data_IF_975533644383
#
_entry.id   IF_975533644383
#
_cell.length_a   1.000
_cell.length_b   1.000
_cell.length_c   1.000
_cell.angle_alpha   90.00
_cell.angle_beta   90.00
_cell.angle_gamma   90.00
#
_symmetry.space_group_name_H-M   'P 1'
#
loop_
_entity.id
_entity.type
_entity.pdbx_description
1 polymer ?
#
# COMPACT_ATOMS: atom_id res chain seq x y z
N UNK A 1 0.19 11.72 -6.42
CA UNK A 1 -0.28 12.44 -7.72
C UNK A 1 0.19 13.88 -7.50
N UNK A 2 -0.86 14.72 -6.41
CA UNK A 2 -0.80 16.15 -6.39
C UNK A 2 0.45 16.75 -6.14
N UNK A 3 1.15 15.99 -4.74
CA UNK A 3 2.49 17.00 -4.19
C UNK A 3 3.60 16.71 -5.24
N UNK A 4 3.47 15.14 -6.03
CA UNK A 4 4.19 14.92 -6.86
C UNK A 4 4.48 15.77 -8.30
N UNK A 5 3.59 16.44 -8.50
CA UNK A 5 3.37 17.25 -9.84
C UNK A 5 3.07 15.54 -11.02
N UNK A 6 2.29 14.88 -10.57
CA UNK A 6 2.32 13.54 -12.02
C UNK A 6 0.77 13.35 -12.06
N UNK A 7 0.61 12.86 -13.34
CA UNK A 7 -0.66 12.35 -13.72
C UNK A 7 -1.12 10.75 -12.90
N UNK A 8 -2.11 10.96 -12.65
CA UNK A 8 -2.76 9.50 -12.12
C UNK A 8 -3.49 9.36 -12.47
N UNK A 9 -3.55 8.36 -13.43
CA UNK A 9 -4.93 6.90 -13.93
C UNK A 9 -5.64 5.87 -13.11
N UNK A 10 -6.61 6.50 -12.63
CA UNK A 10 -7.19 5.21 -11.75
C UNK A 10 -8.67 4.15 -12.25
N UNK A 11 -8.48 3.21 -12.93
CA UNK A 11 -8.82 2.70 -13.90
C UNK A 11 -9.94 1.71 -12.89
N UNK A 12 -11.15 1.92 -13.37
CA UNK A 12 -12.30 1.09 -12.81
C UNK A 12 -12.43 -0.42 -12.77
N UNK A 13 -11.40 -1.13 -13.93
CA UNK A 13 -12.38 -2.90 -14.18
C UNK A 13 -11.04 -3.10 -15.40
N UNK A 14 -10.17 -3.93 -15.46
CA UNK A 14 -9.81 -4.94 -16.44
C UNK A 14 -9.64 -4.25 -17.72
N UNK A 15 -10.36 -3.57 -18.49
CA UNK A 15 -10.17 -2.71 -19.95
C UNK A 15 -10.16 -1.56 -19.69
N UNK A 16 -10.62 -0.75 -18.68
CA UNK A 16 -9.83 0.31 -18.52
C UNK A 16 -8.70 0.73 -18.03
N UNK A 17 -8.34 -0.88 -17.16
CA UNK A 17 -6.67 -0.56 -16.87
C UNK A 17 -5.62 -0.53 -18.26
N UNK A 18 -6.56 -1.85 -19.07
CA UNK A 18 -5.39 -1.89 -20.31
C UNK A 18 -5.61 -0.66 -21.13
N UNK A 19 -6.61 0.00 -21.59
CA UNK A 19 -6.48 1.29 -21.94
C UNK A 19 -5.92 2.37 -21.38
N UNK A 20 -5.82 2.40 -20.41
CA UNK A 20 -5.19 3.89 -19.00
C UNK A 20 -3.80 3.32 -19.14
N UNK A 21 -3.43 2.19 -19.34
CA UNK A 21 -2.15 1.77 -19.32
C UNK A 21 -1.52 2.45 -20.79
N UNK A 22 -1.87 1.81 -22.05
CA UNK A 22 -1.29 2.61 -23.35
C UNK A 22 -1.73 3.72 -23.37
N UNK A 23 -2.62 4.44 -22.30
CA UNK A 23 -2.71 5.77 -22.58
C UNK A 23 -1.29 6.86 -21.50
N UNK A 24 -1.12 5.58 -20.73
CA UNK A 24 -0.63 6.30 -19.83
C UNK A 24 1.08 6.29 -20.61
N UNK A 25 1.08 5.46 -21.07
CA UNK A 25 2.70 5.60 -22.05
C UNK A 25 2.70 6.57 -22.82
N UNK A 26 1.65 6.86 -23.77
CA UNK A 26 1.52 7.85 -24.92
C UNK A 26 1.67 9.20 -24.05
N UNK A 27 0.80 9.58 -22.91
CA UNK A 27 0.96 10.66 -22.20
C UNK A 27 2.62 10.82 -21.70
N UNK A 28 3.27 10.09 -20.90
CA UNK A 28 4.38 10.19 -20.53
C UNK A 28 5.61 10.50 -21.51
N UNK A 29 5.66 9.86 -22.26
CA UNK A 29 6.39 9.74 -23.73
C UNK A 29 6.16 11.33 -24.18
N UNK A 30 4.95 11.79 -24.64
CA UNK A 30 4.59 13.09 -24.92
C UNK A 30 5.01 14.32 -24.52
N UNK A 31 4.90 13.96 -22.65
CA UNK A 31 5.28 15.24 -21.78
C UNK A 31 6.51 15.01 -20.92
N UNK A 32 7.04 13.81 -21.50
CA UNK A 32 8.55 13.57 -20.67
C UNK A 32 8.43 13.31 -19.37
N UNK A 33 7.27 12.66 -18.80
CA UNK A 33 7.15 12.82 -17.46
C UNK A 33 6.47 11.74 -16.86
N UNK A 34 7.03 11.19 -15.47
CA UNK A 34 6.38 10.04 -15.27
C UNK A 34 5.15 10.15 -14.91
N UNK A 35 3.95 9.13 -15.27
CA UNK A 35 2.86 8.94 -15.24
C UNK A 35 2.13 7.69 -13.92
N UNK A 36 1.40 7.63 -13.37
CA UNK A 36 1.17 6.74 -12.51
C UNK A 36 -0.54 5.78 -12.56
N UNK A 37 -0.59 4.71 -12.76
CA UNK A 37 -1.76 3.50 -13.36
C UNK A 37 -1.48 3.68 -12.04
N UNK A 38 -2.58 3.58 -10.66
CA UNK A 38 -3.20 3.05 -9.88
C UNK A 38 -3.98 1.40 -10.27
N UNK A 39 -3.13 0.88 -9.41
CA UNK A 39 -3.82 -1.00 -9.51
C UNK A 39 -4.26 -1.39 -7.98
N UNK A 40 -5.39 -1.18 -7.46
CA UNK A 40 -6.05 -1.91 -6.21
C UNK A 40 -5.76 -3.40 -6.15
N UNK A 41 -5.80 -3.64 -4.79
CA UNK A 41 -5.77 -5.40 -4.84
C UNK A 41 -7.29 -5.72 -5.07
N UNK A 42 -8.20 -5.37 -5.13
CA UNK A 42 -9.43 -5.83 -6.12
C UNK A 42 -9.05 -5.42 -7.57
N UNK A 43 -9.18 -4.93 -8.60
CA UNK A 43 -8.62 -4.53 -9.49
C UNK A 43 -7.46 -5.64 -10.13
N UNK A 44 -6.28 -5.86 -9.53
CA UNK A 44 -5.49 -6.60 -9.44
C UNK A 44 -6.33 -8.31 -9.64
N UNK A 45 -7.13 -8.49 -8.81
CA UNK A 45 -8.03 -10.00 -9.17
C UNK A 45 -9.06 -9.83 -10.03
N UNK A 46 -9.63 -8.93 -10.30
CA UNK A 46 -10.57 -8.41 -11.19
C UNK A 46 -10.39 -9.17 -12.95
N UNK A 47 -11.31 -9.94 -13.32
CA UNK A 47 -11.33 -10.84 -14.81
C UNK A 47 -12.31 -9.65 -15.47
N UNK A 48 -11.79 -9.46 -16.58
CA UNK A 48 -13.01 -8.60 -17.64
C UNK A 48 -12.89 -9.28 -19.08
N UNK A 49 -13.42 -9.30 -20.06
CA UNK A 49 -12.95 -9.18 -21.82
C UNK A 49 -12.24 -7.84 -21.44
N UNK A 50 -11.10 -7.97 -22.50
CA UNK A 50 -10.44 -6.68 -23.11
C UNK A 50 -10.08 -6.99 -24.07
N UNK A 51 -10.30 -5.51 -24.71
CA UNK A 51 -10.53 -5.40 -26.56
C UNK A 51 -9.08 -4.76 -26.81
N UNK A 52 -8.00 -5.24 -27.28
CA UNK A 52 -6.81 -4.99 -27.29
C UNK A 52 -6.63 -3.97 -28.79
N UNK A 53 -6.03 -3.24 -28.80
CA UNK A 53 -5.26 -2.16 -29.42
C UNK A 53 -4.53 -2.25 -30.56
N UNK A 54 -4.93 -2.66 -31.82
CA UNK A 54 -4.40 -2.88 -33.21
C UNK A 54 -2.90 -1.96 -33.52
N UNK A 55 -2.80 -1.03 -33.21
CA UNK A 55 -2.41 0.47 -33.38
C UNK A 55 -1.76 1.04 -32.15
N UNK A 56 -0.51 0.24 -31.71
CA UNK A 56 0.21 0.75 -30.84
C UNK A 56 1.43 1.23 -31.11
N UNK A 57 1.71 2.58 -31.04
CA UNK A 57 2.82 3.43 -31.86
C UNK A 57 4.23 3.05 -30.82
N UNK A 58 4.87 2.37 -31.58
CA UNK A 58 6.04 2.36 -31.14
C UNK A 58 6.69 4.12 -31.09
N UNK A 59 7.64 4.60 -30.70
CA UNK A 59 8.20 5.63 -30.30
C UNK A 59 9.43 5.14 -29.74
N UNK A 60 10.39 5.66 -31.42
CA UNK A 60 12.04 5.62 -31.22
C UNK A 60 12.42 7.02 -29.52
N UNK A 61 13.00 6.57 -28.70
CA UNK A 61 13.39 7.44 -27.73
C UNK A 61 14.86 7.61 -27.88
N UNK A 62 14.66 9.06 -28.29
CA UNK A 62 16.28 9.47 -27.53
C UNK A 62 16.46 10.40 -26.39
N UNK A 63 18.00 9.81 -25.72
CA UNK A 63 18.01 10.30 -24.02
C UNK A 63 18.47 11.91 -24.78
N UNK A 64 17.65 12.63 -24.50
CA UNK A 64 17.56 13.94 -24.53
C UNK A 64 18.53 14.68 -22.96
N UNK A 65 19.50 15.43 -22.83
CA UNK A 65 19.68 16.12 -21.88
C UNK A 65 19.68 17.43 -21.82
N UNK A 66 19.47 18.11 -22.56
CA UNK A 66 18.92 19.45 -22.57
C UNK A 66 18.34 19.97 -21.04
N UNK A 67 17.61 18.93 -20.46
CA UNK A 67 16.99 19.81 -19.28
C UNK A 67 18.08 19.77 -18.48
N UNK A 68 19.46 19.15 -18.39
CA UNK A 68 20.57 19.69 -17.28
C UNK A 68 20.73 21.11 -17.40
N UNK A 69 20.55 22.03 -18.67
CA UNK A 69 21.15 23.03 -18.86
C UNK A 69 20.40 24.22 -17.74
N UNK A 70 19.00 23.58 -17.35
CA UNK A 70 18.41 24.50 -16.57
C UNK A 70 18.73 23.95 -14.98
N UNK A 71 18.23 25.04 -13.97
CA UNK A 71 18.32 24.67 -13.16
C UNK A 71 17.32 24.15 -12.55
N UNK A 72 17.44 23.38 -11.20
CA UNK A 72 16.21 23.09 -10.58
C UNK A 72 14.94 24.11 -10.38
N UNK A 73 14.82 25.33 -10.33
CA UNK A 73 13.66 25.95 -9.88
C UNK A 73 13.47 26.17 -11.79
N UNK A 74 14.58 26.45 -12.93
CA UNK A 74 14.40 26.31 -14.33
C UNK A 74 13.75 25.01 -15.21
N UNK A 75 13.93 24.08 -13.99
CA UNK A 75 13.13 22.79 -14.26
C UNK A 75 11.81 22.59 -13.72
N UNK A 76 11.58 23.25 -12.72
CA UNK A 76 10.16 23.05 -12.45
C UNK A 76 9.26 24.63 -12.80
N UNK A 77 9.68 25.19 -13.08
CA UNK A 77 9.21 26.34 -14.04
C UNK A 77 9.04 25.92 -15.88
N UNK A 78 9.74 25.42 -16.18
CA UNK A 78 9.69 24.53 -17.55
C UNK A 78 8.55 23.66 -17.46
N UNK A 79 8.46 22.83 -16.55
CA UNK A 79 6.67 21.66 -16.01
C UNK A 79 5.66 22.68 -15.83
N UNK A 80 5.21 23.80 -15.38
CA UNK A 80 4.37 24.12 -15.19
C UNK A 80 3.64 25.46 -16.09
N UNK A 81 5.01 25.54 -17.22
CA UNK A 81 4.54 26.14 -18.18
C UNK A 81 4.44 25.33 -19.59
N UNK A 82 5.19 24.28 -19.77
CA UNK A 82 5.20 23.31 -20.87
C UNK A 82 4.65 22.39 -20.89
N UNK A 83 4.59 21.62 -19.78
CA UNK A 83 3.82 20.06 -19.32
C UNK A 83 2.53 20.00 -18.54
N UNK A 84 2.70 21.24 -17.41
CA UNK A 84 1.60 21.05 -16.53
C UNK A 84 0.10 21.12 -17.23
N UNK A 85 -0.37 22.09 -18.58
CA UNK A 85 -1.29 22.51 -19.02
C UNK A 85 -1.77 21.05 -20.18
N UNK A 86 -0.82 20.33 -20.39
CA UNK A 86 -0.76 18.59 -20.79
C UNK A 86 -1.57 17.92 -20.29
N UNK A 87 -0.89 18.19 -19.17
CA UNK A 87 -1.87 17.15 -18.28
C UNK A 87 -2.99 17.50 -17.25
N UNK A 88 -3.05 18.64 -17.51
CA UNK A 88 -4.75 19.19 -17.12
C UNK A 88 -5.46 18.84 -18.00
N UNK A 89 -5.19 19.43 -19.69
CA UNK A 89 -6.13 18.35 -20.75
C UNK A 89 -6.18 17.42 -21.03
N UNK A 90 -5.44 16.32 -20.52
CA UNK A 90 -5.65 15.10 -20.45
C UNK A 90 -6.79 14.73 -19.50
N UNK A 91 -6.80 15.45 -18.04
CA UNK A 91 -7.89 15.21 -17.15
C UNK A 91 -9.16 15.59 -17.62
N UNK A 92 -9.08 16.70 -18.07
CA UNK A 92 -10.62 17.62 -18.97
C UNK A 92 -11.27 16.86 -19.98
N UNK A 93 -10.13 16.20 -21.05
CA UNK A 93 -10.32 15.71 -22.40
C UNK A 93 -10.68 14.31 -22.35
N UNK A 94 -10.02 13.37 -21.45
CA UNK A 94 -9.82 12.42 -22.16
C UNK A 94 -11.00 11.51 -22.13
N UNK A 95 -11.04 10.65 -23.44
CA UNK A 95 -12.17 9.72 -23.38
C UNK A 95 -12.61 8.42 -22.54
N UNK A 96 -11.53 8.58 -21.57
CA UNK A 96 -11.15 7.59 -20.51
C UNK A 96 -12.05 7.64 -19.49
N UNK A 97 -12.63 9.13 -19.40
CA UNK A 97 -13.57 9.65 -18.14
C UNK A 97 -14.98 9.20 -18.68
N UNK A 98 -16.04 8.56 -17.93
CA UNK A 98 -17.60 8.22 -18.57
C UNK A 98 -18.43 9.31 -17.93
N UNK A 99 -19.57 9.70 -18.78
CA UNK A 99 -20.64 10.47 -17.94
C UNK A 99 -21.72 9.95 -18.73
N UNK A 100 -22.62 10.00 -17.32
CA UNK A 100 -24.12 9.09 -17.74
C UNK A 100 -24.71 9.98 -17.20
N UNK A 101 -26.12 10.82 -17.38
CA UNK A 101 -27.00 11.88 -17.34
C UNK A 101 -28.25 11.15 -16.81
N UNK A 102 -28.28 11.15 -15.79
CA UNK A 102 -30.19 11.06 -15.35
C UNK A 102 -29.91 11.34 -13.75
N UNK A 103 -31.74 11.84 -13.77
CA UNK A 103 -32.37 12.39 -12.62
C UNK A 103 -31.13 13.60 -12.02
N UNK A 104 -31.52 14.22 -10.81
CA UNK A 104 -31.14 15.27 -10.00
C UNK A 104 -30.05 15.18 -9.30
N UNK A 105 -29.82 13.97 -8.55
CA UNK A 105 -28.78 13.51 -7.56
C UNK A 105 -27.49 12.47 -8.85
N UNK A 106 -26.41 13.51 -8.40
CA UNK A 106 -25.00 12.99 -8.91
C UNK A 106 -24.02 12.32 -8.02
N UNK A 107 -23.62 11.59 -9.14
CA UNK A 107 -22.25 10.51 -8.37
C UNK A 107 -21.20 10.91 -9.09
N UNK A 108 -19.75 11.43 -8.16
CA UNK A 108 -18.61 11.13 -8.87
C UNK A 108 -18.05 9.83 -8.47
N UNK A 109 -17.36 9.40 -9.10
CA UNK A 109 -16.45 8.21 -8.75
C UNK A 109 -15.30 8.14 -9.60
N UNK A 110 -13.97 7.46 -8.59
CA UNK A 110 -12.86 6.86 -9.23
C UNK A 110 -12.53 5.64 -9.56
N UNK A 111 -11.47 4.80 -10.17
CA UNK A 111 -10.96 3.55 -9.63
C UNK A 111 -12.65 2.63 -9.45
N UNK A 112 -12.07 1.42 -9.06
CA UNK A 112 -12.78 0.21 -9.03
C UNK A 112 -14.59 0.40 -8.39
N UNK A 113 -14.34 1.57 -7.56
CA UNK A 113 -15.31 1.75 -7.01
C UNK A 113 -16.51 2.68 -8.13
N UNK A 114 -15.90 2.93 -9.26
CA UNK A 114 -16.75 3.35 -9.65
C UNK A 114 -17.60 2.08 -11.10
N UNK A 115 -17.27 0.29 -10.74
CA UNK A 115 -17.62 -0.29 -11.29
C UNK A 115 -18.92 -0.91 -10.24
N UNK A 116 -18.75 -0.61 -8.92
CA UNK A 116 -19.61 -1.48 -8.07
C UNK A 116 -21.06 0.00 -7.99
N UNK A 117 -20.77 1.38 -8.49
CA UNK A 117 -21.51 2.10 -8.88
C UNK A 117 -22.41 1.73 -10.44
N UNK A 118 -21.74 1.44 -11.06
CA UNK A 118 -22.28 1.11 -12.29
C UNK A 118 -23.22 -0.38 -12.23
N UNK A 119 -23.21 -1.29 -11.37
CA UNK A 119 -23.66 -2.66 -11.10
C UNK A 119 -25.02 -2.15 -10.25
N UNK A 120 -24.86 -0.78 -9.33
CA UNK A 120 -25.68 -0.75 -8.68
C UNK A 120 -26.47 -0.08 -8.92
N UNK A 121 -26.74 0.92 -9.80
CA UNK A 121 -26.93 1.85 -10.65
C UNK A 121 -28.22 1.30 -11.68
N UNK A 122 -27.55 0.06 -12.43
CA UNK A 122 -28.09 -1.11 -13.15
C UNK A 122 -29.32 -1.68 -12.30
N UNK A 123 -28.99 -2.54 -11.63
CA UNK A 123 -29.41 -3.71 -10.70
C UNK A 123 -30.89 -3.19 -10.04
N UNK A 124 -30.92 -1.47 -9.47
CA UNK A 124 -31.90 -0.84 -8.69
C UNK A 124 -32.60 0.02 -10.12
N UNK A 125 -32.32 0.52 -10.81
CA UNK A 125 -33.05 1.09 -11.56
C UNK A 125 -32.51 2.68 -11.29
N UNK A 126 -31.83 3.22 -10.42
CA UNK A 126 -31.98 4.15 -9.64
C UNK A 126 -31.70 5.65 -10.89
N UNK A 127 -32.14 6.78 -11.10
CA UNK A 127 -32.61 7.60 -11.84
C UNK A 127 -31.17 8.37 -10.89
N UNK A 128 -29.80 8.05 -11.24
CA UNK A 128 -28.52 9.17 -10.96
C UNK A 128 -27.86 9.21 -11.88
N UNK A 129 -27.44 10.76 -11.78
CA UNK A 129 -26.03 10.81 -13.14
C UNK A 129 -25.16 10.55 -12.43
N UNK A 130 -24.00 9.89 -13.59
CA UNK A 130 -22.69 9.16 -12.85
C UNK A 130 -21.63 9.40 -13.71
N UNK A 131 -20.71 10.53 -13.23
CA UNK A 131 -19.58 10.96 -13.40
C UNK A 131 -18.20 10.00 -12.81
N UNK A 132 -18.24 8.94 -13.73
CA UNK A 132 -16.77 8.22 -13.62
C UNK A 132 -15.53 8.70 -14.29
N UNK A 133 -14.50 9.24 -13.08
CA UNK A 133 -12.89 9.74 -13.67
C UNK A 133 -12.23 9.05 -14.10
N UNK A 134 -11.87 8.57 -15.06
CA UNK A 134 -10.34 7.72 -14.95
C UNK A 134 -9.07 8.74 -14.86
N UNK A 135 -8.90 10.28 -15.05
CA UNK A 135 -7.85 10.73 -14.42
C UNK A 135 -8.31 11.73 -13.34
N UNK A 136 -7.65 11.59 -12.47
CA UNK A 136 -7.66 12.52 -10.91
C UNK A 136 -6.53 12.92 -10.61
N UNK A 137 -5.20 12.98 -10.94
CA UNK A 137 -4.31 14.05 -10.72
C UNK A 137 -3.54 14.32 -12.14
N UNK A 138 -3.84 15.91 -12.44
CA UNK A 138 -4.63 16.63 -12.14
C UNK A 138 -6.32 16.43 -12.30
N UNK A 139 -6.60 17.42 -11.57
CA UNK A 139 -8.09 17.06 -11.13
C UNK A 139 -9.17 18.04 -12.54
N UNK A 140 -9.58 17.01 -13.43
CA UNK A 140 -10.68 17.78 -14.49
C UNK A 140 -11.33 19.14 -14.10
N UNK A 141 -11.43 20.32 -13.28
CA UNK A 141 -11.62 21.29 -12.22
C UNK A 141 -13.20 21.80 -12.85
N UNK A 142 -12.53 21.71 -14.46
CA UNK A 142 -13.93 22.34 -15.24
C UNK A 142 -15.31 21.23 -15.22
N UNK A 143 -15.11 19.60 -15.47
CA UNK A 143 -16.03 19.07 -15.53
C UNK A 143 -16.42 19.03 -14.31
N UNK A 144 -15.73 18.92 -13.32
CA UNK A 144 -16.74 18.78 -11.62
C UNK A 144 -16.87 19.83 -11.33
N UNK A 145 -16.76 20.93 -11.34
CA UNK A 145 -17.47 22.41 -11.43
C UNK A 145 -19.12 22.43 -12.49
N UNK A 146 -18.67 22.07 -13.46
CA UNK A 146 -19.95 21.75 -14.11
C UNK A 146 -20.87 20.62 -13.84
N UNK A 147 -20.56 19.52 -13.84
CA UNK A 147 -21.20 18.44 -13.13
C UNK A 147 -21.69 18.97 -11.58
N UNK A 148 -20.89 19.32 -11.11
CA UNK A 148 -21.49 19.73 -9.58
C UNK A 148 -22.77 21.07 -9.57
N UNK A 149 -22.60 21.66 -10.85
CA UNK A 149 -23.53 22.99 -10.64
C UNK A 149 -25.12 22.35 -11.39
N UNK A 150 -24.78 21.42 -11.92
CA UNK A 150 -26.00 20.05 -12.77
C UNK A 150 -26.93 19.62 -12.19
N UNK A 151 -26.25 19.16 -10.28
CA UNK A 151 -26.94 18.49 -9.20
C UNK A 151 -27.54 18.67 -8.03
N UNK A 152 -28.68 18.40 -7.97
CA UNK A 152 -28.54 19.19 -6.40
C UNK A 152 -28.21 18.67 -4.90
N UNK A 153 -27.57 17.27 -5.47
CA UNK A 153 -26.55 16.93 -4.26
C UNK A 153 -25.92 15.69 -4.93
N UNK A 154 -24.33 15.74 -4.91
CA UNK A 154 -23.64 14.91 -5.40
C UNK A 154 -22.79 14.22 -3.93
N UNK A 155 -22.76 12.93 -4.44
CA UNK A 155 -21.90 12.27 -3.76
C UNK A 155 -20.80 11.90 -4.40
N UNK A 156 -19.58 11.73 -3.36
CA UNK A 156 -18.15 11.35 -4.11
C UNK A 156 -17.42 10.34 -3.38
N UNK A 157 -17.73 8.97 -4.43
CA UNK A 157 -17.25 7.72 -4.35
C UNK A 157 -16.25 7.34 -4.63
N UNK A 158 -14.79 7.22 -3.34
CA UNK A 158 -13.81 6.79 -4.07
C UNK A 158 -13.23 6.37 -2.58
N UNK A 159 -11.85 5.46 -3.26
CA UNK A 159 -10.99 4.49 -2.26
C UNK A 159 -9.85 5.11 -2.19
N UNK A 160 -9.19 5.41 -1.12
CA UNK A 160 -9.33 5.13 0.31
C UNK A 160 -9.76 6.00 0.97
N UNK A 161 -9.20 7.36 0.94
CA UNK A 161 -9.08 8.42 1.31
C UNK A 161 -10.26 9.41 0.60
N UNK A 162 -10.29 10.54 1.30
CA UNK A 162 -11.34 11.54 0.21
C UNK A 162 -10.55 12.68 -0.49
N UNK A 163 -9.76 11.99 -1.09
CA UNK A 163 -9.44 12.84 -2.37
C UNK A 163 -9.59 13.67 -3.03
N UNK A 164 -10.70 13.26 -3.88
CA UNK A 164 -11.70 13.95 -5.07
C UNK A 164 -12.65 15.16 -4.13
N UNK A 165 -13.02 14.55 -2.44
CA UNK A 165 -13.87 14.60 -2.21
C UNK A 165 -13.46 16.13 -1.38
N UNK A 166 -12.30 16.45 -0.41
CA UNK A 166 -11.37 17.08 -0.15
C UNK A 166 -10.93 18.53 -1.23
N UNK A 167 -10.87 18.37 -2.77
CA UNK A 167 -10.75 18.94 -3.25
C UNK A 167 -12.24 20.17 -3.88
N UNK A 168 -13.20 19.27 -3.92
CA UNK A 168 -14.38 20.40 -4.00
C UNK A 168 -15.12 20.38 -2.92
N UNK A 169 -15.00 19.93 -1.68
CA UNK A 169 -15.69 20.11 -0.51
C UNK A 169 -16.21 22.08 -0.07
N UNK A 170 -15.58 22.65 -0.75
CA UNK A 170 -16.28 24.19 -0.86
C UNK A 170 -17.57 24.11 -1.04
N UNK A 171 -17.97 23.18 -1.74
CA UNK A 171 -19.27 22.68 -2.15
C UNK A 171 -20.38 22.18 -1.26
N UNK A 172 -21.62 23.13 -1.13
CA UNK A 172 -22.29 22.35 0.05
C UNK A 172 -22.74 21.26 -0.65
N UNK A 173 -23.02 20.75 -1.86
CA UNK A 173 -24.28 19.52 -2.23
C UNK A 173 -23.25 18.80 -2.43
N UNK A 174 -22.05 18.79 -1.45
CA UNK A 174 -20.64 17.43 -2.15
C UNK A 174 -21.07 16.53 -0.75
N UNK A 175 -20.91 15.71 -1.03
CA UNK A 175 -21.03 14.64 0.35
C UNK A 175 -20.55 13.43 0.09
N UNK A 176 -20.08 12.59 0.52
CA UNK A 176 -18.71 11.52 0.81
C UNK A 176 -18.43 11.05 2.17
N UNK A 177 -16.81 10.55 2.46
CA UNK A 177 -16.73 10.59 2.97
C UNK A 177 -16.26 11.59 4.15
N UNK A 178 -15.67 12.80 4.25
CA UNK A 178 -15.66 13.69 4.78
C UNK A 178 -17.11 14.65 5.72
N UNK A 179 -18.60 14.11 4.93
CA UNK A 179 -19.61 13.90 5.39
C UNK A 179 -20.04 12.75 6.13
N UNK A 180 -19.59 11.94 6.21
CA UNK A 180 -20.05 10.83 7.07
C UNK A 180 -20.71 9.41 6.23
N UNK A 181 -21.26 10.03 4.93
CA UNK A 181 -22.19 9.45 4.10
C UNK A 181 -21.43 8.11 3.87
N UNK A 182 -20.26 8.03 3.41
CA UNK A 182 -19.16 6.99 2.97
C UNK A 182 -18.33 6.60 4.20
N UNK A 183 -18.10 5.18 4.68
CA UNK A 183 -16.46 5.17 5.56
C UNK A 183 -15.30 5.39 4.66
N UNK A 184 -14.13 6.31 5.49
CA UNK A 184 -12.88 5.63 5.08
C UNK A 184 -12.56 4.63 4.86
N UNK A 185 -11.24 4.06 3.87
CA UNK A 185 -11.22 3.00 3.61
C UNK A 185 -11.66 2.20 2.15
N UNK A 186 -11.99 1.26 2.18
CA UNK A 186 -12.27 0.48 1.33
C UNK A 186 -14.23 0.27 1.49
N UNK A 187 -14.61 0.64 0.28
CA UNK A 187 -16.17 1.02 -0.13
C UNK A 187 -16.48 -0.17 -0.77
N UNK A 188 -17.83 -0.65 0.23
CA UNK A 188 -18.69 -2.16 -0.24
C UNK A 188 -19.81 -0.63 -1.55
N UNK A 189 -20.35 -2.14 -2.11
CA UNK A 189 -22.06 -1.99 -2.67
C UNK A 189 -23.56 -1.23 -1.96
N UNK A 190 -23.38 -1.91 -0.96
CA UNK A 190 -24.17 -1.77 0.15
C UNK A 190 -24.13 -0.25 0.66
N UNK A 191 -22.62 0.04 0.96
CA UNK A 191 -22.55 1.28 2.09
C UNK A 191 -23.07 2.62 0.91
N UNK A 192 -22.77 2.00 -0.58
CA UNK A 192 -23.19 2.94 -1.85
C UNK A 192 -25.02 3.57 -1.71
N UNK A 193 -25.49 1.97 -1.57
CA UNK A 193 -26.92 2.19 -1.62
C UNK A 193 -27.21 3.07 -0.45
N UNK A 194 -26.98 2.43 1.22
CA UNK A 194 -27.51 3.38 2.23
C UNK A 194 -27.04 4.55 1.82
N UNK A 195 -25.88 5.29 0.90
CA UNK A 195 -25.52 6.79 1.52
C UNK A 195 -26.63 7.05 0.44
N UNK A 196 -27.11 6.82 -0.60
CA UNK A 196 -27.93 7.59 -1.61
C UNK A 196 -29.18 7.44 -1.31
N UNK A 197 -29.85 6.21 -0.46
CA UNK A 197 -31.12 6.31 0.42
C UNK A 197 -30.74 7.54 1.44
N UNK A 198 -30.21 7.72 1.51
CA UNK A 198 -29.62 8.58 2.57
C UNK A 198 -28.98 10.24 3.06
N UNK A 199 -29.21 10.47 1.52
CA UNK A 199 -28.61 11.73 1.06
C UNK A 199 -29.36 13.21 1.44
N UNK A 200 -30.04 13.14 2.02
CA UNK A 200 -31.10 14.16 2.20
C UNK A 200 -30.55 14.31 3.55
N UNK A 201 -29.67 13.99 4.13
CA UNK A 201 -29.37 13.81 5.81
C UNK A 201 -28.13 14.40 5.82
N UNK A 202 -28.04 15.46 7.29
CA UNK A 202 -26.50 16.07 7.05
C UNK A 202 -25.20 14.94 7.56
N UNK A 203 -25.92 13.83 7.94
CA UNK A 203 -24.83 13.09 8.71
C UNK A 203 -25.67 11.70 9.05
N UNK A 204 -25.48 10.29 8.29
CA UNK A 204 -25.24 9.40 8.43
C UNK A 204 -23.89 8.67 9.37
N UNK A 205 -24.15 7.20 10.72
CA UNK A 205 -23.33 6.57 11.59
C UNK A 205 -23.14 5.25 11.16
N UNK A 206 -24.00 4.88 10.32
CA UNK A 206 -23.98 2.98 10.31
C UNK A 206 -22.77 2.50 9.61
N UNK A 207 -21.90 3.50 9.21
CA UNK A 207 -20.53 2.52 9.17
C UNK A 207 -19.42 3.78 9.42
N UNK A 208 -19.32 4.38 10.60
CA UNK A 208 -18.43 5.26 11.17
C UNK A 208 -17.74 4.34 12.49
N UNK A 209 -18.09 3.26 12.79
CA UNK A 209 -17.37 2.42 13.45
C UNK A 209 -15.93 2.00 13.04
N UNK A 210 -14.79 1.97 14.46
CA UNK A 210 -13.95 1.13 14.10
C UNK A 210 -13.78 -0.09 13.84
N UNK A 211 -13.10 -0.27 12.88
CA UNK A 211 -13.03 -1.98 12.70
C UNK A 211 -12.27 -3.15 13.53
N UNK A 212 -12.27 -3.71 13.70
CA UNK A 212 -11.20 -4.22 15.05
C UNK A 212 -10.96 -5.60 14.95
N UNK A 213 -9.81 -6.15 15.20
CA UNK A 213 -9.38 -7.62 14.75
C UNK A 213 -10.61 -8.67 15.09
N UNK A 214 -11.11 -8.54 15.85
CA UNK A 214 -12.05 -9.37 16.59
C UNK A 214 -13.40 -9.51 16.02
N UNK A 215 -13.63 -8.42 15.20
CA UNK A 215 -14.69 -8.01 14.34
C UNK A 215 -14.66 -8.57 13.17
N UNK A 216 -13.54 -8.24 12.82
CA UNK A 216 -12.98 -9.03 11.28
C UNK A 216 -12.30 -10.21 10.65
N UNK A 217 -11.69 -10.67 12.18
CA UNK A 217 -10.74 -11.76 12.05
C UNK A 217 -9.36 -11.17 11.45
N UNK A 218 -8.40 -12.49 12.35
CA UNK A 218 -7.39 -12.32 12.43
C UNK A 218 -6.63 -12.83 11.27
N UNK A 219 -5.60 -12.77 10.12
CA UNK A 219 -4.93 -13.12 9.14
C UNK A 219 -3.66 -14.03 10.20
N UNK A 220 -4.13 -15.51 10.72
CA UNK A 220 -3.10 -16.32 11.35
C UNK A 220 -1.58 -16.64 10.46
N UNK A 221 -1.20 -17.12 11.10
CA UNK A 221 0.10 -18.00 10.75
C UNK A 221 -0.13 -19.05 10.47
N UNK A 222 0.90 -19.88 9.87
CA UNK A 222 0.69 -21.11 9.33
C UNK A 222 0.57 -22.21 10.80
N UNK A 223 -0.27 -22.93 10.60
CA UNK A 223 -0.43 -23.85 11.85
C UNK A 223 0.80 -24.32 11.97
N UNK A 224 1.65 -24.98 11.34
CA UNK A 224 2.66 -25.78 11.31
C UNK A 224 3.72 -25.19 11.33
N UNK A 225 3.68 -23.64 11.08
CA UNK A 225 4.79 -22.90 11.28
C UNK A 225 5.92 -23.41 12.08
N UNK A 226 7.16 -23.38 11.63
CA UNK A 226 8.72 -23.65 12.47
C UNK A 226 8.61 -22.30 13.71
N UNK A 227 8.39 -21.26 12.94
CA UNK A 227 8.86 -20.17 13.51
C UNK A 227 7.57 -19.52 14.70
N UNK A 228 6.93 -20.37 14.64
CA UNK A 228 5.51 -20.16 15.78
C UNK A 228 5.74 -19.99 17.14
N UNK A 229 6.79 -21.22 17.74
CA UNK A 229 7.84 -21.38 18.91
C UNK A 229 8.18 -19.95 19.28
N UNK A 230 9.08 -19.70 18.37
CA UNK A 230 9.89 -18.54 18.05
C UNK A 230 9.08 -16.72 18.75
N UNK A 231 8.06 -17.05 18.26
CA UNK A 231 6.80 -15.45 18.48
C UNK A 231 6.47 -15.84 19.54
N UNK A 232 6.17 -17.08 20.21
CA UNK A 232 5.61 -17.40 21.07
C UNK A 232 6.56 -17.21 22.43
N UNK A 233 8.14 -17.47 22.42
CA UNK A 233 9.02 -17.10 23.18
C UNK A 233 9.23 -15.64 23.21
N UNK A 234 9.12 -14.94 22.00
CA UNK A 234 8.74 -13.52 21.62
C UNK A 234 7.97 -12.71 22.97
N UNK A 235 6.35 -13.27 22.90
CA UNK A 235 5.70 -12.68 23.31
C UNK A 235 6.14 -12.62 25.10
N UNK A 236 6.50 -13.54 25.47
CA UNK A 236 7.46 -14.18 27.15
C UNK A 236 8.20 -13.01 27.33
N UNK A 237 9.07 -11.92 26.81
CA UNK A 237 10.13 -11.09 26.68
C UNK A 237 9.66 -9.73 26.94
N UNK A 238 9.91 -9.35 28.08
CA UNK A 238 9.61 -8.30 28.79
C UNK A 238 10.08 -7.34 28.25
N UNK A 239 9.98 -7.02 26.91
CA UNK A 239 11.28 -6.29 25.70
C UNK A 239 10.35 -5.28 24.64
N UNK A 240 10.79 -4.21 23.97
CA UNK A 240 10.10 -3.80 23.00
C UNK A 240 10.81 -4.77 21.50
N UNK A 241 9.89 -5.10 20.88
CA UNK A 241 9.84 -5.92 19.63
C UNK A 241 9.41 -4.82 18.21
N UNK A 242 10.68 -4.87 17.75
CA UNK A 242 10.42 -3.72 16.20
C UNK A 242 10.03 -5.33 15.23
N UNK A 243 8.34 -5.08 14.71
CA UNK A 243 8.38 -6.70 13.89
C UNK A 243 8.48 -5.60 12.51
N UNK A 244 9.29 -6.02 11.06
CA UNK A 244 9.40 -6.36 9.50
C UNK A 244 8.13 -6.53 9.30
N UNK A 245 7.11 -5.98 8.07
CA UNK A 245 6.07 -6.20 7.28
C UNK A 245 6.42 -7.48 6.45
N UNK A 246 5.52 -8.37 7.27
CA UNK A 246 5.53 -10.19 6.73
C UNK A 246 5.16 -11.09 7.41
N UNK A 247 5.57 -12.51 7.81
CA UNK A 247 4.92 -13.09 8.44
C UNK A 247 4.95 -12.46 10.19
N UNK A 248 6.08 -12.04 10.70
CA UNK A 248 5.96 -11.10 12.09
C UNK A 248 5.32 -10.52 12.35
N UNK A 249 4.75 -9.35 11.19
CA UNK A 249 3.33 -8.82 12.13
C UNK A 249 1.72 -9.38 12.17
N UNK A 250 1.91 -10.79 11.56
CA UNK A 250 0.96 -11.40 11.74
C UNK A 250 0.80 -11.97 13.31
N UNK A 251 2.00 -11.68 14.28
CA UNK A 251 2.15 -12.33 15.52
C UNK A 251 1.72 -11.37 16.29
N UNK A 252 1.58 -9.90 15.64
CA UNK A 252 1.34 -8.60 17.23
C UNK A 252 -0.11 -8.87 17.61
N UNK A 253 -1.39 -8.98 16.53
CA UNK A 253 -2.58 -9.65 17.70
C UNK A 253 -2.34 -10.61 18.38
N UNK A 254 -3.72 -10.54 19.29
CA UNK A 254 -3.73 -11.63 20.23
C UNK A 254 -3.88 -12.89 19.20
N UNK A 255 -3.50 -14.44 19.85
CA UNK A 255 -3.24 -14.95 21.47
C UNK A 255 -1.45 -14.23 21.62
N UNK A 256 -0.72 -13.90 19.96
CA UNK A 256 0.49 -13.49 20.16
C UNK A 256 1.31 -12.43 20.73
N UNK A 257 0.82 -11.31 20.35
CA UNK A 257 1.18 -10.13 21.10
C UNK A 257 2.35 -10.09 20.89
N UNK A 258 3.33 -10.49 19.80
CA UNK A 258 4.73 -10.77 19.98
C UNK A 258 5.81 -10.00 19.41
N UNK A 259 4.95 -8.89 19.14
CA UNK A 259 5.35 -7.46 18.07
C UNK A 259 4.64 -6.16 19.05
N UNK A 260 5.69 -5.08 18.86
CA UNK A 260 4.77 -4.27 19.69
C UNK A 260 4.62 -3.19 18.35
N UNK A 261 6.00 -2.90 17.46
CA UNK A 261 5.70 -1.77 16.90
C UNK A 261 6.06 -2.51 14.99
N UNK A 262 5.49 -2.01 13.99
CA UNK A 262 5.85 -2.36 12.55
C UNK A 262 5.66 -1.23 11.55
N UNK A 263 5.98 -0.77 10.67
CA UNK A 263 6.08 0.44 9.59
C UNK A 263 6.19 -0.12 8.26
N UNK A 264 7.33 -0.77 7.46
CA UNK A 264 7.67 -0.93 6.68
C UNK A 264 8.00 -2.21 6.46
N UNK A 265 8.38 -2.84 4.98
CA UNK A 265 9.38 -3.90 4.68
C UNK A 265 10.61 -3.68 4.82
N UNK A 266 11.55 -4.27 5.46
CA UNK A 266 12.80 -3.92 5.96
C UNK A 266 13.41 -2.56 6.75
N UNK A 267 12.22 -2.35 7.82
CA UNK A 267 12.30 -1.35 8.72
C UNK A 267 12.80 -1.65 10.34
N UNK A 268 12.55 -2.88 10.47
CA UNK A 268 11.69 -3.87 12.01
C UNK A 268 13.43 -3.12 12.60
N UNK A 269 14.82 -3.15 12.20
CA UNK A 269 16.23 -2.89 12.26
C UNK A 269 16.58 -1.26 12.63
N UNK A 270 15.92 -0.40 12.03
CA UNK A 270 16.24 0.82 12.11
C UNK A 270 14.87 1.65 13.55
N UNK A 271 13.76 0.96 13.11
CA UNK A 271 12.72 0.89 14.30
C UNK A 271 13.10 0.74 15.79
N UNK A 272 13.90 -0.75 16.03
CA UNK A 272 14.17 -1.14 16.93
C UNK A 272 15.29 0.05 17.12
N UNK A 273 16.53 0.10 16.64
CA UNK A 273 17.74 1.38 16.87
C UNK A 273 16.81 2.85 17.42
N UNK A 274 15.86 3.14 17.18
CA UNK A 274 14.91 4.35 17.85
C UNK A 274 14.55 4.34 19.33
N UNK A 275 14.31 2.77 19.73
CA UNK A 275 14.15 3.05 21.13
C UNK A 275 14.91 3.40 21.92
N UNK A 276 14.31 3.70 23.28
CA UNK A 276 15.67 4.32 24.50
C UNK A 276 16.52 3.29 25.40
N UNK A 277 16.16 1.91 24.90
CA UNK A 277 16.07 0.70 25.74
C UNK A 277 16.75 -0.31 24.14
N UNK A 278 18.00 -1.05 24.76
CA UNK A 278 17.84 -1.61 23.53
C UNK A 278 16.91 -2.75 23.92
N UNK A 279 16.53 -3.41 22.07
CA UNK A 279 15.68 -4.17 21.69
C UNK A 279 15.67 -4.89 20.89
N UNK A 280 14.72 -5.45 20.43
CA UNK A 280 14.59 -6.64 19.51
C UNK A 280 13.93 -6.15 17.95
N UNK A 281 14.61 -6.31 17.03
CA UNK A 281 14.05 -6.37 15.70
C UNK A 281 13.93 -7.95 14.86
N UNK A 282 12.72 -7.84 14.34
CA UNK A 282 12.21 -9.30 14.14
C UNK A 282 12.40 -9.26 12.55
N UNK A 283 13.41 -9.62 11.46
CA UNK A 283 13.16 -9.31 9.96
C UNK A 283 12.89 -10.56 9.76
N UNK A 284 12.29 -10.96 8.40
CA UNK A 284 12.62 -11.92 7.35
C UNK A 284 13.94 -11.71 6.72
N UNK A 285 14.66 -12.68 5.95
CA UNK A 285 15.57 -12.89 5.50
C UNK A 285 15.16 -11.78 3.92
N UNK A 286 13.40 -11.92 3.22
CA UNK A 286 13.56 -11.13 2.21
C UNK A 286 13.59 -9.65 2.98
N UNK A 287 12.64 -9.12 3.81
CA UNK A 287 13.14 -7.89 4.11
C UNK A 287 14.11 -7.23 4.68
N UNK A 288 15.32 -8.19 5.01
CA UNK A 288 17.01 -7.99 5.68
C UNK A 288 17.45 -7.52 4.02
N UNK A 289 16.97 -8.35 2.94
CA UNK A 289 17.61 -8.14 1.80
C UNK A 289 16.74 -7.01 1.17
N UNK A 290 15.58 -6.55 1.35
CA UNK A 290 15.00 -5.38 0.76
C UNK A 290 15.78 -4.14 0.98
N UNK A 291 15.67 -4.04 2.24
CA UNK A 291 16.29 -2.65 3.01
C UNK A 291 16.82 -2.77 4.02
N UNK A 292 16.59 -4.00 5.36
CA UNK A 292 16.55 -3.97 6.55
C UNK A 292 18.40 -4.25 6.63
N UNK A 293 19.09 -4.87 5.54
CA UNK A 293 20.81 -4.50 5.49
C UNK A 293 21.29 -3.01 6.05
N UNK A 294 20.44 -1.86 4.93
CA UNK A 294 20.77 -0.60 5.59
C UNK A 294 20.76 -0.41 6.94
N UNK A 295 19.74 -0.46 7.26
CA UNK A 295 19.25 -0.65 8.51
C UNK A 295 20.54 -1.02 9.98
N UNK A 296 20.65 -2.34 9.45
CA UNK A 296 21.78 -2.64 10.31
C UNK A 296 23.05 -2.12 9.80
N UNK A 297 23.61 -1.63 8.78
CA UNK A 297 24.69 -0.77 8.72
C UNK A 297 25.06 0.58 9.51
N UNK A 298 23.72 0.67 9.62
CA UNK A 298 23.18 2.51 10.83
C UNK A 298 23.28 2.51 12.10
N UNK A 299 22.67 0.90 12.24
CA UNK A 299 22.75 0.53 14.13
C UNK A 299 24.13 -0.01 14.29
N UNK A 300 25.18 -0.67 13.44
CA UNK A 300 26.62 -0.70 13.90
C UNK A 300 27.55 0.27 13.59
N UNK A 301 26.84 1.54 12.51
CA UNK A 301 28.36 2.47 12.40
C UNK A 301 27.90 3.61 13.69
N UNK A 302 26.43 3.42 13.76
CA UNK A 302 26.04 4.43 15.17
C UNK A 302 26.18 3.97 16.49
N UNK A 303 27.09 2.48 16.91
CA UNK A 303 26.87 1.76 17.82
C UNK A 303 25.81 2.07 18.85
N UNK A 304 24.45 1.09 17.74
CA UNK A 304 23.10 1.28 18.92
C UNK A 304 23.12 -0.23 19.63
N UNK A 305 22.28 -0.05 20.35
CA UNK A 305 22.14 -1.30 21.58
C UNK A 305 20.91 -2.52 20.87
N UNK A 306 21.17 -2.75 19.76
CA UNK A 306 20.05 -3.98 19.22
C UNK A 306 20.17 -5.19 19.36
N UNK A 307 19.56 -6.18 19.10
CA UNK A 307 19.45 -7.45 18.74
C UNK A 307 18.79 -7.94 17.71
N UNK A 308 19.21 -8.36 16.44
CA UNK A 308 18.33 -8.53 15.25
C UNK A 308 17.88 -10.25 15.29
N UNK A 309 16.96 -10.19 14.97
CA UNK A 309 16.86 -11.50 14.74
C UNK A 309 15.71 -12.01 13.63
N UNK A 310 16.74 -12.12 12.70
CA UNK A 310 16.85 -12.10 11.06
C UNK A 310 15.94 -14.41 11.24
N UNK A 311 14.70 -14.04 10.55
CA UNK A 311 14.07 -15.33 10.58
C UNK A 311 14.03 -15.82 9.44
N UNK A 312 14.93 -16.38 8.98
CA UNK A 312 15.70 -16.98 7.35
C UNK A 312 14.61 -18.73 7.02
N UNK A 313 14.24 -18.22 6.43
CA UNK A 313 13.23 -19.28 5.32
C UNK A 313 13.67 -19.87 3.84
N UNK A 314 14.07 -19.02 3.34
CA UNK A 314 14.76 -18.47 2.29
C UNK A 314 14.30 -18.17 1.00
N UNK A 315 12.77 -17.95 1.33
CA UNK A 315 11.39 -17.70 0.61
C UNK A 315 10.87 -16.29 1.17
N UNK A 316 10.39 -15.85 -0.10
CA UNK A 316 9.43 -14.55 0.18
C UNK A 316 8.44 -14.69 -0.43
N UNK A 317 7.91 -15.27 1.38
CA UNK A 317 6.43 -16.54 1.26
C UNK A 317 5.03 -15.51 1.06
N UNK A 318 5.42 -14.12 1.81
CA UNK A 318 3.69 -13.05 1.40
C UNK A 318 3.84 -12.37 0.28
N UNK A 319 5.15 -12.12 -0.73
CA UNK A 319 5.25 -11.41 -1.70
C UNK A 319 5.36 -11.98 -3.23
N UNK A 320 5.43 -13.24 -3.08
CA UNK A 320 5.25 -13.85 -4.20
C UNK A 320 5.86 -15.57 -4.44
N UNK A 321 6.37 -15.86 -3.18
CA UNK A 321 6.87 -17.10 -3.20
C UNK A 321 9.18 -17.51 -3.87
N UNK A 322 9.31 -16.35 -4.15
CA UNK A 322 10.66 -16.55 -4.85
C UNK A 322 11.84 -16.81 -4.13
N UNK A 323 12.52 -17.60 -4.42
CA UNK A 323 13.69 -17.74 -3.01
C UNK A 323 14.26 -16.01 -2.97
N UNK A 324 14.93 -16.16 -1.60
CA UNK A 324 15.86 -15.22 -1.12
C UNK A 324 17.32 -15.14 -1.09
N UNK A 325 18.10 -14.12 -1.30
CA UNK A 325 19.41 -14.27 -1.02
C UNK A 325 19.83 -14.74 0.11
N UNK A 326 20.82 -15.52 0.35
CA UNK A 326 21.71 -15.36 1.70
C UNK A 326 22.41 -14.34 2.05
N UNK A 327 22.55 -13.55 2.54
CA UNK A 327 22.98 -12.45 3.32
C UNK A 327 23.84 -12.94 4.60
N UNK A 328 24.13 -14.03 5.02
CA UNK A 328 24.95 -14.07 6.07
C UNK A 328 26.38 -13.74 5.90
N UNK A 329 26.92 -13.78 4.97
CA UNK A 329 28.22 -13.49 4.95
C UNK A 329 28.29 -11.80 4.86
N UNK A 330 27.22 -11.23 4.33
CA UNK A 330 27.65 -10.04 4.26
C UNK A 330 27.24 -9.34 5.51
N UNK A 331 26.46 -9.97 6.49
CA UNK A 331 25.89 -9.92 8.09
C UNK A 331 27.06 -10.20 8.67
N UNK A 332 27.87 -11.37 8.71
CA UNK A 332 29.47 -11.36 9.15
C UNK A 332 30.60 -10.36 8.90
N UNK A 333 30.55 -9.65 8.35
CA UNK A 333 31.05 -8.33 7.60
C UNK A 333 31.13 -7.68 8.05
N UNK A 334 29.85 -6.94 8.27
CA UNK A 334 29.13 -5.77 8.91
C UNK A 334 28.72 -6.04 10.90
N UNK A 335 28.55 -7.08 10.90
CA UNK A 335 28.83 -7.56 12.66
C UNK A 335 29.40 -8.29 13.00
N UNK A 336 30.41 -8.15 14.28
CA UNK A 336 31.17 -9.47 14.60
C UNK A 336 30.55 -10.24 15.39
N UNK A 337 29.07 -10.11 15.93
CA UNK A 337 28.02 -10.94 16.84
C UNK A 337 27.16 -11.64 15.89
N UNK A 338 27.37 -12.46 15.39
CA UNK A 338 26.68 -13.22 14.59
C UNK A 338 26.48 -14.62 14.74
N UNK A 339 25.53 -15.15 15.11
CA UNK A 339 25.17 -16.20 15.49
C UNK A 339 23.65 -17.38 14.50
N UNK A 340 24.18 -18.25 14.20
CA UNK A 340 23.60 -18.91 13.07
C UNK A 340 22.71 -19.89 13.78
N UNK A 341 21.33 -20.17 14.02
CA UNK A 341 20.31 -21.18 14.88
C UNK A 341 19.39 -22.07 13.94
N UNK A 342 19.70 -23.37 13.40
CA UNK A 342 19.22 -24.01 12.73
C UNK A 342 17.85 -24.76 13.22
N UNK A 343 16.69 -24.43 12.51
CA UNK A 343 15.37 -24.74 13.58
C UNK A 343 14.62 -25.52 12.68
N UNK A 344 14.87 -26.32 12.20
CA UNK A 344 14.11 -27.55 11.35
C UNK A 344 13.75 -28.72 11.59
N UNK A 345 14.16 -29.21 12.74
CA UNK A 345 13.60 -30.48 13.25
C UNK A 345 12.42 -30.18 14.51
N UNK A 346 11.24 -30.30 13.61
CA UNK A 346 10.04 -30.16 14.62
C UNK A 346 10.37 -31.57 15.84
N UNK A 347 10.43 -32.01 15.80
CA UNK A 347 10.62 -33.22 16.75
C UNK A 347 11.70 -32.30 18.21
N UNK A 348 12.32 -31.81 17.83
CA UNK A 348 13.17 -31.10 18.64
C UNK A 348 13.15 -29.81 19.16
N UNK A 349 12.18 -29.13 18.54
CA UNK A 349 11.17 -28.13 18.30
C UNK A 349 11.57 -26.96 20.17
N UNK A 350 10.88 -27.69 21.10
CA UNK A 350 10.83 -27.64 22.36
C UNK A 350 11.81 -27.60 23.18
N UNK A 351 13.29 -28.39 23.19
CA UNK A 351 14.62 -28.23 23.37
C UNK A 351 15.28 -27.09 23.07
N UNK A 352 15.37 -26.93 22.03
CA UNK A 352 15.96 -25.88 21.08
C UNK A 352 15.54 -24.40 20.94
N UNK A 353 14.24 -24.36 21.22
CA UNK A 353 13.42 -23.75 21.27
C UNK A 353 14.35 -22.42 22.92
N UNK A 354 14.63 -23.45 23.44
CA UNK A 354 15.29 -23.51 25.36
C UNK A 354 16.09 -22.85 25.23
N UNK A 355 16.68 -23.52 24.45
CA UNK A 355 18.79 -22.77 24.34
C UNK A 355 18.45 -21.43 23.05
N UNK A 356 17.67 -21.42 22.57
CA UNK A 356 17.30 -20.17 21.78
C UNK A 356 17.02 -19.14 22.82
N UNK A 357 15.84 -19.08 23.71
CA UNK A 357 15.92 -17.92 25.19
C UNK A 357 16.89 -18.12 25.40
N UNK A 358 17.56 -18.85 25.79
CA UNK A 358 18.88 -18.47 27.02
C UNK A 358 20.11 -17.56 25.79
N UNK A 359 20.16 -17.82 24.33
CA UNK A 359 21.17 -17.36 23.52
C UNK A 359 20.63 -15.49 23.49
N UNK A 360 19.03 -15.69 23.26
CA UNK A 360 18.44 -14.08 23.15
C UNK A 360 18.73 -13.64 24.57
N UNK A 361 18.41 -14.28 25.61
CA UNK A 361 18.59 -13.38 27.22
C UNK A 361 20.11 -13.15 26.81
N UNK A 362 21.05 -13.82 26.76
CA UNK A 362 22.77 -13.32 26.53
C UNK A 362 23.00 -12.55 25.95
N UNK A 363 22.20 -12.30 24.86
CA UNK A 363 22.53 -10.85 23.62
C UNK A 363 21.57 -9.79 24.07
N UNK A 364 20.52 -9.98 24.78
CA UNK A 364 20.31 -8.88 25.36
C UNK A 364 20.47 -8.20 26.32
N UNK A 365 21.78 -8.92 27.30
CA UNK A 365 22.68 -8.22 28.64
C UNK A 365 23.78 -7.55 28.27
N UNK A 366 24.38 -7.85 26.57
CA UNK A 366 25.16 -7.68 25.92
C UNK A 366 24.94 -5.65 25.25
N UNK A 367 25.65 -5.32 25.86
CA UNK A 367 26.03 -3.40 24.85
C UNK A 367 26.09 -4.16 22.89
N UNK A 368 25.60 -2.89 22.13
CA UNK A 368 25.65 -3.19 20.82
C UNK A 368 24.88 -3.68 19.99
N UNK A 369 25.37 -4.40 18.76
CA UNK A 369 24.52 -5.06 17.94
C UNK A 369 24.73 -6.23 17.91
N UNK A 370 24.08 -7.09 18.03
CA UNK A 370 24.07 -8.56 17.90
C UNK A 370 22.99 -9.11 16.71
N UNK A 371 23.22 -10.42 16.04
CA UNK A 371 22.22 -11.15 15.00
C UNK A 371 22.91 -11.89 15.21
N UNK A 372 20.73 -12.56 15.34
CA UNK A 372 20.57 -14.00 15.57
C UNK A 372 19.80 -14.89 14.18
N UNK A 373 20.29 -15.03 13.31
CA UNK A 373 19.52 -16.17 12.25
C UNK A 373 18.88 -17.24 12.70
N UNK A 374 17.68 -17.11 12.92
CA UNK A 374 16.87 -18.60 12.78
C UNK A 374 16.60 -19.19 11.53
N UNK A 375 16.94 -20.26 11.37
CA UNK A 375 17.05 -20.41 9.92
C UNK A 375 15.61 -21.71 10.25
N UNK A 376 14.56 -21.51 9.00
CA UNK A 376 13.64 -22.90 9.70
C UNK A 376 12.74 -23.24 7.92
N UNK A 377 12.99 -24.06 7.09
CA UNK A 377 12.23 -23.85 6.03
C UNK A 377 10.65 -24.04 5.76
N UNK A 378 10.23 -22.65 5.03
CA UNK A 378 8.52 -21.85 5.21
C UNK A 378 8.07 -23.44 4.56
N UNK A 379 7.11 -24.01 5.36
CA UNK A 379 6.06 -24.65 5.37
C UNK A 379 5.03 -24.52 3.79
N UNK A 380 4.95 -23.58 3.35
CA UNK A 380 3.98 -23.30 2.01
C UNK A 380 4.78 -23.11 0.71
N UNK A 381 5.91 -23.09 0.62
CA UNK A 381 7.31 -23.50 -0.64
C UNK A 381 7.68 -24.40 -0.32
N UNK A 382 7.51 -25.62 0.16
CA UNK A 382 8.38 -26.84 0.20
C UNK A 382 8.56 -27.50 -0.71
#
# INVERSE_FOLDING_TARGET
GEVAEVAVFDPSNPDATYRSLIRAFELSESTKTPVIVRITDRLEKATGPVTRSEDIKKTEATFDRSIWKLTMRGKHQHFHINVQPLLVDEAENTSLTRYVKAGKTGIISSGYPSLLVDELLSERQLEVSHLSLNVVSPLPVRKLRDFISDHEKVLVIEESEAFIESHISICENVLGKMSGHLPYGRIEKEQIGFAIENIDKDKVTKYTFIETIGGRGSRSLCEDCLFLPVYRMLHDLDIFIAGDMGCSIRSAPAPLEAVDVGFALGAAISTATGFDKKSVAVIGDFGLSHSGIVGLINAVENKRDVLVMVLDNRTAAMTGGQSTPDLTEAVKALCDDVTVFEFNDPKLAGSRIKELEELVKDRLAVDGVSVIYVRADCVLYR
#
